data_IF_186756519069
#
_entry.id   IF_186756519069
#
_cell.length_a   1.000
_cell.length_b   1.000
_cell.length_c   1.000
_cell.angle_alpha   90.00
_cell.angle_beta   90.00
_cell.angle_gamma   90.00
#
_symmetry.space_group_name_H-M   'P 1'
#
loop_
_entity.id
_entity.type
_entity.pdbx_description
1 polymer ?
#
# COMPACT_ATOMS: atom_id res chain seq x y z
N UNK A 1 -3.60 36.12 -0.60
CA UNK A 1 -4.10 34.91 -0.24
C UNK A 1 -4.41 33.86 -1.33
N UNK A 2 -3.52 32.99 -1.38
CA UNK A 2 -3.87 32.02 -1.85
C UNK A 2 -4.11 30.69 -1.20
N UNK A 3 -5.38 30.23 -1.79
CA UNK A 3 -6.57 29.57 -0.65
C UNK A 3 -5.48 28.00 -2.04
N UNK A 4 -4.68 27.35 -0.95
CA UNK A 4 -3.94 26.44 -1.55
C UNK A 4 -5.11 25.18 -1.15
N UNK A 5 -6.22 24.89 -2.22
CA UNK A 5 -6.87 23.66 -1.54
C UNK A 5 -6.13 22.38 -1.18
N UNK A 6 -6.26 22.10 -0.08
CA UNK A 6 -5.51 20.85 0.52
C UNK A 6 -5.47 19.62 -0.25
N UNK A 7 -4.64 18.73 -0.90
CA UNK A 7 -5.78 17.67 -1.23
C UNK A 7 -6.13 16.66 -0.17
N UNK A 8 -7.35 16.50 -0.78
CA UNK A 8 -8.13 15.89 0.52
C UNK A 8 -7.60 14.33 1.04
N UNK A 9 -6.79 14.56 2.42
CA UNK A 9 -6.26 13.01 2.95
C UNK A 9 -7.76 11.86 2.88
N UNK A 10 -6.56 10.65 2.27
CA UNK A 10 -8.01 9.22 2.27
C UNK A 10 -8.31 9.06 3.31
N UNK A 11 -8.07 9.26 4.56
CA UNK A 11 -8.50 8.96 5.66
C UNK A 11 -9.69 10.04 6.36
N UNK A 12 -9.63 11.12 5.61
CA UNK A 12 -10.61 12.36 6.24
C UNK A 12 -12.07 11.60 6.37
N UNK A 13 -12.71 11.71 5.03
CA UNK A 13 -14.23 10.64 4.89
C UNK A 13 -14.62 9.79 5.86
N UNK A 14 -13.41 8.93 6.23
CA UNK A 14 -13.78 7.89 7.44
C UNK A 14 -13.13 8.50 8.68
N UNK A 15 -12.42 9.51 9.25
CA UNK A 15 -12.82 9.91 10.20
C UNK A 15 -14.16 10.59 10.59
N UNK A 16 -14.40 11.63 9.59
CA UNK A 16 -15.70 12.31 9.79
C UNK A 16 -16.31 11.68 10.01
N UNK A 17 -16.69 10.62 9.46
CA UNK A 17 -18.12 9.51 9.60
C UNK A 17 -17.98 9.02 10.63
N UNK A 18 -16.63 8.82 11.28
CA UNK A 18 -16.71 8.52 12.27
C UNK A 18 -16.78 9.30 14.30
N UNK A 19 -16.52 10.57 14.20
CA UNK A 19 -16.56 11.58 14.26
C UNK A 19 -18.35 12.20 14.36
N UNK A 20 -18.82 11.82 13.69
CA UNK A 20 -20.31 12.27 13.57
C UNK A 20 -21.37 11.19 14.03
N UNK A 21 -20.60 10.11 14.20
CA UNK A 21 -21.36 8.88 14.77
C UNK A 21 -20.90 8.85 16.20
N UNK A 22 -20.39 9.85 16.99
CA UNK A 22 -19.38 9.60 18.12
C UNK A 22 -18.56 8.81 18.15
N UNK A 23 -18.12 7.97 17.90
CA UNK A 23 -17.89 6.63 18.13
C UNK A 23 -15.94 6.96 17.63
N UNK A 24 -15.74 7.97 17.45
CA UNK A 24 -14.11 7.93 17.37
C UNK A 24 -13.20 8.38 18.71
N UNK A 25 -12.90 8.01 19.02
CA UNK A 25 -12.22 8.35 20.51
C UNK A 25 -10.79 8.97 20.50
N UNK A 26 -9.82 7.39 20.02
CA UNK A 26 -8.42 7.78 18.95
C UNK A 26 -8.02 7.37 18.00
N UNK A 27 -7.07 8.13 17.15
CA UNK A 27 -6.59 7.75 16.10
C UNK A 27 -5.04 7.56 16.15
N UNK A 28 -4.60 6.32 15.87
CA UNK A 28 -3.68 5.73 15.79
C UNK A 28 -2.80 5.65 14.77
N UNK A 29 -2.55 6.61 13.99
CA UNK A 29 -1.73 6.18 12.65
C UNK A 29 -0.15 5.73 13.08
N UNK A 30 0.22 4.73 11.88
CA UNK A 30 1.84 4.12 12.02
C UNK A 30 2.08 4.28 10.71
N UNK A 31 3.37 4.73 10.68
CA UNK A 31 4.21 4.60 9.45
C UNK A 31 5.70 4.50 9.90
N UNK A 32 6.49 4.29 8.46
CA UNK A 32 8.01 4.15 8.91
C UNK A 32 8.90 5.75 8.52
N UNK A 33 7.76 6.52 8.46
CA UNK A 33 8.21 7.94 8.12
C UNK A 33 7.91 9.00 9.30
N UNK A 34 9.03 9.06 9.95
CA UNK A 34 8.21 9.67 11.31
C UNK A 34 7.89 11.50 10.87
N UNK A 35 8.59 11.71 10.22
CA UNK A 35 8.30 13.07 9.65
C UNK A 35 6.78 13.16 8.83
N UNK A 36 6.45 12.33 8.32
CA UNK A 36 5.22 12.46 7.63
C UNK A 36 3.82 12.01 8.28
N UNK A 37 4.38 11.36 9.70
CA UNK A 37 3.94 10.76 10.67
C UNK A 37 3.16 12.25 11.36
N UNK A 38 4.60 12.48 12.36
CA UNK A 38 4.42 13.67 13.28
C UNK A 38 3.55 15.08 12.01
N UNK A 39 3.88 15.01 10.64
CA UNK A 39 2.83 16.20 10.04
C UNK A 39 1.52 15.87 9.88
N UNK A 40 1.25 14.39 9.42
CA UNK A 40 -0.24 13.81 9.72
C UNK A 40 -0.90 13.99 10.85
N UNK A 41 -0.34 13.52 12.17
CA UNK A 41 -0.62 13.65 13.51
C UNK A 41 -1.26 15.17 14.14
N UNK A 42 -0.35 16.08 13.85
CA UNK A 42 -0.28 17.47 13.97
C UNK A 42 -2.17 18.43 13.09
N UNK A 43 -2.14 17.54 12.07
CA UNK A 43 -3.11 18.38 11.19
C UNK A 43 -4.31 17.68 11.51
N UNK A 44 -4.28 16.48 11.90
CA UNK A 44 -5.56 15.76 12.10
C UNK A 44 -6.41 16.07 14.18
N UNK A 45 -4.66 16.49 14.67
CA UNK A 45 -5.06 17.07 16.07
C UNK A 45 -5.71 18.21 15.83
N UNK A 46 -5.21 19.40 14.92
CA UNK A 46 -5.84 20.80 14.47
C UNK A 46 -7.61 20.67 13.89
N UNK A 47 -7.86 19.34 13.56
CA UNK A 47 -9.52 19.40 12.66
C UNK A 47 -10.11 18.73 13.70
N UNK A 48 -9.65 17.66 14.25
CA UNK A 48 -9.98 16.88 15.35
C UNK A 48 -10.17 17.25 16.94
N UNK A 49 -10.23 18.04 17.44
CA UNK A 49 -9.83 17.85 18.78
C UNK A 49 -10.73 17.51 20.02
N UNK A 50 -11.45 16.68 19.77
CA UNK A 50 -11.80 16.09 20.77
C UNK A 50 -11.16 14.31 20.83
N UNK A 51 -10.41 13.68 19.49
CA UNK A 51 -9.84 12.93 20.01
C UNK A 51 -8.37 12.82 20.42
N UNK A 52 -7.96 11.68 20.59
CA UNK A 52 -6.66 11.27 21.04
C UNK A 52 -5.84 11.35 19.93
N UNK A 53 -4.70 11.36 19.73
CA UNK A 53 -3.73 10.79 18.57
C UNK A 53 -2.68 10.14 19.38
N UNK A 54 -2.31 8.83 18.69
CA UNK A 54 -1.32 8.27 19.20
C UNK A 54 -0.51 7.71 18.27
N UNK A 55 0.55 8.05 17.74
CA UNK A 55 1.30 8.49 16.65
C UNK A 55 2.42 6.48 16.48
N UNK A 56 2.44 5.79 15.65
CA UNK A 56 3.69 5.06 16.03
C UNK A 56 4.45 5.02 14.96
N UNK A 57 5.77 5.19 14.95
CA UNK A 57 6.77 4.86 14.36
C UNK A 57 7.19 3.70 13.65
N UNK A 58 6.49 3.03 12.64
CA UNK A 58 7.18 1.48 12.75
C UNK A 58 6.80 0.94 11.24
N UNK A 59 6.94 -0.05 10.69
CA UNK A 59 6.56 -0.84 9.76
C UNK A 59 5.67 -2.06 10.12
N UNK A 60 4.41 -1.24 9.38
CA UNK A 60 3.34 -1.97 9.67
C UNK A 60 3.57 -4.08 9.37
N UNK A 61 4.37 -4.10 8.45
CA UNK A 61 4.67 -5.85 8.49
C UNK A 61 5.32 -6.26 9.44
N UNK A 62 5.79 -5.65 10.61
CA UNK A 62 6.99 -5.79 11.79
C UNK A 62 6.22 -5.28 13.32
N UNK A 63 5.43 -4.14 13.41
CA UNK A 63 5.31 -3.69 14.34
C UNK A 63 4.05 -3.34 14.30
N UNK A 64 3.25 -4.66 13.88
CA UNK A 64 1.42 -4.06 14.26
C UNK A 64 1.10 -4.49 15.36
N UNK A 65 1.82 -5.18 16.67
CA UNK A 65 1.81 -5.38 18.07
C UNK A 65 2.30 -4.01 18.68
N UNK A 66 3.15 -3.08 18.35
CA UNK A 66 2.89 -1.99 19.04
C UNK A 66 1.84 -0.68 18.80
N UNK A 67 1.27 -1.05 18.26
CA UNK A 67 -0.20 -0.34 18.42
C UNK A 67 -0.97 -0.46 19.36
N UNK A 68 -1.51 0.05 20.35
CA UNK A 68 -1.75 0.11 21.45
C UNK A 68 -3.45 -0.65 21.07
N UNK A 69 -3.80 -1.42 22.13
CA UNK A 69 -5.41 -1.97 22.17
C UNK A 69 -6.08 -0.58 22.52
N UNK A 70 -7.56 -1.17 22.27
CA UNK A 70 -9.24 -0.68 22.32
C UNK A 70 -10.12 -1.52 22.96
N UNK A 71 -11.45 -0.54 23.07
CA UNK A 71 -12.26 -1.87 23.71
C UNK A 71 -13.05 -2.09 21.94
N UNK A 72 -12.93 -1.21 20.76
CA UNK A 72 -13.47 -1.56 19.71
C UNK A 72 -12.37 -0.88 19.18
N UNK A 73 -11.58 -1.52 18.14
CA UNK A 73 -10.85 -1.27 16.75
C UNK A 73 -10.87 -1.13 15.58
N UNK A 74 -10.88 -0.20 14.81
CA UNK A 74 -11.05 -0.48 13.21
C UNK A 74 -9.44 -0.20 12.98
N UNK A 75 -8.82 -1.06 12.45
CA UNK A 75 -7.53 -0.89 11.27
C UNK A 75 -8.08 -0.95 9.81
N UNK A 76 -7.89 0.43 9.59
CA UNK A 76 -7.69 0.85 8.35
C UNK A 76 -6.48 0.85 7.52
N UNK A 77 -6.60 0.07 6.33
CA UNK A 77 -5.25 0.29 5.57
C UNK A 77 -5.60 0.32 3.87
N UNK A 78 -5.56 1.74 3.91
CA UNK A 78 -6.01 2.46 2.72
C UNK A 78 -4.74 2.24 2.04
N UNK A 79 -5.14 2.95 0.61
CA UNK A 79 -4.18 4.39 -0.59
C UNK A 79 -3.59 2.48 -0.82
N UNK A 80 -4.48 1.52 -1.04
CA UNK A 80 -4.14 0.35 -2.41
C UNK A 80 -2.57 -0.30 -1.77
N UNK A 81 -2.18 0.01 -0.89
CA UNK A 81 -0.79 -0.67 -0.69
C UNK A 81 -0.94 -2.23 -0.13
N UNK A 82 -1.88 -2.42 0.42
CA UNK A 82 -2.03 -4.31 0.00
C UNK A 82 -2.00 -5.35 -1.14
N UNK A 83 -2.30 -4.19 -2.23
CA UNK A 83 -1.77 -4.59 -3.81
C UNK A 83 -0.23 -4.56 -3.64
N UNK A 84 0.40 -4.01 -3.02
CA UNK A 84 1.82 -4.02 -3.56
C UNK A 84 2.78 -5.09 -2.55
N UNK A 85 2.14 -5.95 -1.63
CA UNK A 85 2.59 -7.34 -0.85
C UNK A 85 2.51 -8.40 -1.80
N UNK A 86 3.74 -8.80 -1.98
CA UNK A 86 4.07 -9.92 -2.24
C UNK A 86 2.75 -11.18 -1.53
N UNK A 87 2.41 -12.24 -2.76
CA UNK A 87 1.61 -12.91 -1.70
C UNK A 87 1.86 -14.04 -0.31
N UNK A 88 3.32 -14.23 -0.30
CA UNK A 88 3.81 -14.36 1.30
C UNK A 88 3.58 -13.37 2.35
N UNK A 89 4.00 -12.45 1.33
CA UNK A 89 3.91 -11.03 2.85
C UNK A 89 2.75 -10.93 3.05
N UNK A 90 1.65 -10.52 1.95
CA UNK A 90 0.08 -10.70 2.24
C UNK A 90 -0.33 -11.25 2.89
N UNK A 91 0.20 -12.40 3.04
CA UNK A 91 -0.54 -13.52 4.10
C UNK A 91 0.01 -13.68 5.56
N UNK A 92 1.27 -13.22 5.81
CA UNK A 92 1.55 -13.20 7.26
C UNK A 92 1.30 -11.77 7.50
N UNK A 93 0.97 -11.10 6.63
CA UNK A 93 0.40 -9.42 7.25
C UNK A 93 -0.84 -9.65 7.70
N UNK A 94 -2.15 -10.29 6.79
CA UNK A 94 -3.57 -10.32 7.13
C UNK A 94 -3.12 -11.56 8.48
N UNK A 95 -2.67 -12.00 8.70
CA UNK A 95 -2.33 -13.20 9.97
C UNK A 95 -2.15 -12.43 11.10
N UNK A 96 -1.31 -11.70 10.90
CA UNK A 96 -0.87 -10.85 11.92
C UNK A 96 -1.76 -9.81 12.81
N UNK A 97 -2.57 -9.25 11.57
CA UNK A 97 -3.79 -8.60 11.86
C UNK A 97 -4.96 -9.27 12.13
N UNK A 98 -4.98 -10.58 11.97
CA UNK A 98 -6.36 -11.29 12.33
C UNK A 98 -6.00 -11.92 13.71
N UNK A 99 -4.60 -11.98 13.77
CA UNK A 99 -4.42 -12.59 15.08
C UNK A 99 -4.46 -11.19 16.32
N UNK A 100 -4.18 -9.98 15.93
CA UNK A 100 -4.44 -8.48 16.70
C UNK A 100 -5.81 -8.03 17.01
N UNK A 101 -6.48 -8.79 16.11
CA UNK A 101 -8.02 -8.21 16.53
C UNK A 101 -8.89 -9.21 17.79
N UNK A 102 -9.63 -8.18 18.72
CA UNK A 102 -10.44 -9.06 19.76
C UNK A 102 -11.56 -8.76 18.73
N UNK A 103 -12.60 -9.79 19.54
CA UNK A 103 -14.28 -9.57 19.30
C UNK A 103 -14.43 -8.10 19.25
N UNK A 104 -15.24 -8.20 17.98
CA UNK A 104 -15.61 -6.60 17.76
C UNK A 104 -14.77 -5.71 17.20
N UNK A 105 -13.73 -5.92 16.91
CA UNK A 105 -12.64 -5.42 16.28
C UNK A 105 -13.33 -5.60 14.16
N UNK A 106 -12.46 -4.88 13.61
CA UNK A 106 -12.41 -4.65 12.18
C UNK A 106 -11.01 -4.05 11.69
N UNK A 107 -11.32 -5.04 10.75
CA UNK A 107 -10.03 -4.71 8.97
C UNK A 107 -10.84 -4.15 8.20
N UNK A 108 -10.62 -3.08 7.37
CA UNK A 108 -11.08 -2.05 6.69
C UNK A 108 -9.73 -1.85 5.74
N UNK A 109 -9.80 -2.61 4.40
CA UNK A 109 -8.95 -2.63 3.22
C UNK A 109 -9.65 -1.94 1.98
N UNK A 110 -8.66 -1.81 0.97
CA UNK A 110 -9.61 -1.30 -0.21
C UNK A 110 -8.57 -1.49 -1.20
N UNK A 111 -8.68 -1.79 -2.77
CA UNK A 111 -7.66 -1.98 -3.80
C UNK A 111 -8.68 -2.54 -5.15
N UNK A 112 -8.31 -2.14 -6.52
CA UNK A 112 -8.75 -2.29 -7.52
C UNK A 112 -9.23 -3.56 -8.41
N UNK A 113 -10.20 -3.22 -8.72
CA UNK A 113 -10.50 -4.29 -8.84
C UNK A 113 -11.06 -4.78 -10.73
N UNK A 114 -9.88 -3.82 -11.64
CA UNK A 114 -10.37 -3.34 -12.79
C UNK A 114 -10.34 -4.80 -13.50
N UNK A 115 -10.52 -4.77 -14.95
CA UNK A 115 -10.12 -6.00 -15.99
C UNK A 115 -8.97 -5.72 -16.26
N UNK A 116 -8.48 -6.56 -16.37
CA UNK A 116 -6.88 -6.58 -16.93
C UNK A 116 -6.55 -5.76 -18.08
N UNK A 117 -7.46 -5.69 -19.64
CA UNK A 117 -6.94 -5.14 -19.84
C UNK A 117 -6.50 -3.48 -19.69
N UNK A 118 -7.75 -2.87 -19.11
CA UNK A 118 -7.83 -1.72 -18.02
C UNK A 118 -6.90 -1.20 -17.48
N UNK A 119 -6.52 -2.32 -16.71
CA UNK A 119 -5.35 -2.55 -15.84
C UNK A 119 -3.83 -1.76 -16.54
N UNK A 120 -3.77 -2.82 -17.68
CA UNK A 120 -2.51 -2.48 -18.46
C UNK A 120 -2.48 -1.32 -19.07
N UNK A 121 -3.33 -0.96 -19.57
CA UNK A 121 -3.17 0.62 -20.18
C UNK A 121 -3.26 1.41 -18.67
N UNK A 122 -3.97 1.54 -17.30
CA UNK A 122 -3.59 2.62 -16.63
C UNK A 122 -2.13 2.73 -15.84
N UNK A 123 -1.41 1.40 -16.20
CA UNK A 123 0.19 1.40 -15.40
C UNK A 123 0.97 1.49 -16.70
N UNK A 124 0.42 1.20 -17.99
CA UNK A 124 1.41 2.09 -19.20
C UNK A 124 0.59 2.94 -19.79
N UNK A 125 -0.11 4.17 -18.97
CA UNK A 125 -0.24 5.56 -19.37
C UNK A 125 0.67 6.25 -20.31
N UNK A 126 -0.55 7.16 -21.64
CA UNK A 126 0.10 7.58 -22.56
C UNK A 126 0.82 8.43 -21.95
N UNK A 127 0.91 9.33 -20.59
CA UNK A 127 1.21 10.31 -20.58
C UNK A 127 3.01 10.16 -19.64
N UNK A 128 2.94 8.34 -19.39
CA UNK A 128 4.61 7.88 -18.92
C UNK A 128 4.71 8.52 -17.46
N UNK A 129 3.62 8.56 -16.72
CA UNK A 129 3.18 8.84 -15.38
C UNK A 129 4.27 8.24 -13.97
N UNK A 130 3.16 6.48 -14.70
CA UNK A 130 4.31 5.68 -13.58
C UNK A 130 5.38 5.38 -14.06
N UNK A 131 5.78 4.95 -15.51
CA UNK A 131 6.96 5.10 -15.17
C UNK A 131 8.32 6.01 -15.00
N UNK A 132 7.77 7.51 -15.16
CA UNK A 132 8.34 8.65 -14.19
C UNK A 132 8.22 8.15 -12.65
N UNK A 133 7.48 7.58 -12.07
CA UNK A 133 7.29 7.53 -10.95
C UNK A 133 8.32 6.56 -10.21
N UNK A 134 7.91 5.22 -11.14
CA UNK A 134 9.13 4.04 -10.56
C UNK A 134 10.60 4.45 -11.02
N UNK A 135 10.65 5.22 -11.90
CA UNK A 135 12.41 5.86 -12.46
C UNK A 135 12.20 6.00 -11.39
N UNK A 136 12.09 7.07 -10.79
CA UNK A 136 12.56 7.85 -9.69
C UNK A 136 13.19 7.20 -9.06
N UNK A 137 12.51 5.93 -8.28
CA UNK A 137 13.18 5.07 -7.35
C UNK A 137 14.44 4.90 -7.73
N UNK A 138 15.17 4.26 -8.84
CA UNK A 138 16.20 4.44 -9.30
C UNK A 138 17.04 5.89 -9.21
N UNK A 139 16.99 6.76 -9.69
CA UNK A 139 17.74 8.01 -9.17
C UNK A 139 17.60 8.21 -7.77
N UNK A 140 16.02 7.87 -6.82
CA UNK A 140 17.24 7.55 -5.31
C UNK A 140 18.11 6.98 -4.85
N UNK A 141 17.91 5.66 -5.37
CA UNK A 141 19.09 4.49 -5.31
C UNK A 141 20.82 5.60 -5.84
N UNK A 142 20.68 6.32 -6.75
CA UNK A 142 22.04 6.72 -7.05
C UNK A 142 22.00 7.91 -6.18
N UNK A 143 21.46 8.88 -5.48
CA UNK A 143 21.57 9.74 -4.62
C UNK A 143 21.62 9.30 -3.43
N UNK A 144 21.41 8.46 -2.44
CA UNK A 144 21.42 7.89 -1.03
C UNK A 144 22.75 6.75 -1.17
N UNK A 145 22.82 5.87 -1.85
CA UNK A 145 23.79 5.07 -2.16
C UNK A 145 25.14 5.32 -3.22
N UNK A 146 25.06 6.50 -4.29
CA UNK A 146 26.13 6.83 -4.95
C UNK A 146 26.20 5.79 -6.03
N UNK A 147 24.58 4.99 -6.63
CA UNK A 147 24.61 3.86 -7.73
C UNK A 147 24.64 4.72 -8.88
N UNK A 148 24.77 4.11 -10.37
CA UNK A 148 24.97 4.62 -11.12
C UNK A 148 23.70 4.84 -12.52
N UNK A 149 22.61 3.69 -11.42
CA UNK A 149 21.22 3.33 -12.21
C UNK A 149 21.07 4.48 -13.56
N UNK A 150 21.06 5.51 -13.51
CA UNK A 150 20.61 7.08 -14.39
C UNK A 150 21.63 6.87 -15.61
N UNK A 151 22.59 5.72 -15.46
CA UNK A 151 23.47 5.95 -16.49
C UNK A 151 22.60 4.57 -17.69
N UNK A 152 22.76 3.76 -16.91
CA UNK A 152 22.53 2.80 -16.95
C UNK A 152 21.24 2.23 -18.38
N UNK A 153 20.94 1.39 -19.06
CA UNK A 153 19.89 1.82 -20.29
C UNK A 153 18.99 0.46 -19.68
N UNK A 154 17.37 1.05 -19.44
CA UNK A 154 16.31 0.69 -19.04
C UNK A 154 15.38 0.64 -19.39
N UNK A 155 14.40 -0.25 -20.40
CA UNK A 155 13.55 0.35 -20.41
C UNK A 155 12.60 -0.69 -20.05
N UNK A 156 11.36 0.55 -19.69
CA UNK A 156 10.05 0.78 -18.91
C UNK A 156 9.18 -1.09 -19.22
N UNK A 157 8.35 -1.66 -18.12
CA UNK A 157 7.15 -2.65 -18.58
C UNK A 157 6.49 -2.82 -17.45
N UNK A 158 5.39 -2.69 -17.55
CA UNK A 158 4.21 -3.08 -16.73
C UNK A 158 3.10 -3.98 -17.27
N UNK A 159 3.26 -5.11 -17.15
CA UNK A 159 2.98 -6.48 -17.60
C UNK A 159 1.75 -6.88 -16.84
N UNK A 160 0.76 -7.35 -16.96
CA UNK A 160 -0.68 -8.16 -16.31
C UNK A 160 0.00 -9.34 -16.30
N UNK A 161 0.35 -10.43 -14.97
CA UNK A 161 0.31 -11.44 -15.13
C UNK A 161 -0.89 -12.11 -14.36
N UNK A 162 -1.74 -13.28 -15.15
CA UNK A 162 -2.62 -13.60 -14.93
C UNK A 162 -2.98 -15.16 -13.67
N UNK A 163 -1.58 -15.17 -13.63
CA UNK A 163 -1.61 -16.64 -12.97
C UNK A 163 -1.38 -15.90 -11.26
N UNK A 164 -0.77 -14.45 -11.12
CA UNK A 164 -0.68 -14.44 -9.69
C UNK A 164 -1.33 -13.05 -9.58
N UNK A 165 -2.48 -12.92 -10.81
CA UNK A 165 -3.60 -11.13 -10.63
C UNK A 165 -2.59 -10.15 -9.91
N UNK A 166 -1.65 -9.81 -11.07
CA UNK A 166 -0.93 -8.83 -10.72
C UNK A 166 -0.60 -8.09 -11.65
N UNK A 167 0.27 -6.50 -11.67
CA UNK A 167 0.81 -6.11 -12.30
C UNK A 167 2.55 -6.22 -11.86
N UNK A 168 3.06 -6.88 -13.06
CA UNK A 168 4.68 -6.87 -12.48
C UNK A 168 5.09 -5.34 -13.05
N UNK A 169 5.51 -4.51 -12.28
CA UNK A 169 6.32 -3.43 -12.49
C UNK A 169 7.38 -3.23 -12.83
N UNK A 170 8.33 -2.42 -13.55
CA UNK A 170 9.52 -2.66 -13.37
C UNK A 170 10.48 -2.18 -15.17
N UNK A 171 11.67 -3.07 -15.08
CA UNK A 171 12.41 -2.66 -16.59
C UNK A 171 13.49 -3.85 -16.88
N UNK A 172 13.40 -3.67 -18.01
CA UNK A 172 14.29 -4.26 -18.96
C UNK A 172 15.65 -4.25 -19.35
N UNK A 173 16.68 -4.75 -18.80
CA UNK A 173 18.25 -4.15 -19.34
C UNK A 173 18.24 -4.55 -20.94
N UNK A 174 19.05 -3.38 -21.43
CA UNK A 174 19.01 -2.88 -22.65
C UNK A 174 20.76 -3.25 -23.18
N UNK A 175 21.04 -4.29 -23.61
CA UNK A 175 21.99 -5.08 -23.26
C UNK A 175 22.88 -5.77 -21.83
N UNK A 176 24.09 -6.36 -22.51
CA UNK A 176 24.71 -6.97 -21.15
C UNK A 176 25.01 -5.58 -20.53
N UNK A 177 24.65 -5.46 -18.95
CA UNK A 177 25.63 -4.01 -18.23
C UNK A 177 25.56 -4.39 -16.79
N UNK A 178 26.46 -3.65 -16.29
CA UNK A 178 27.21 -3.66 -15.00
C UNK A 178 26.65 -2.35 -14.41
N UNK A 179 25.94 -2.33 -12.91
CA UNK A 179 25.65 -1.48 -12.04
C UNK A 179 26.49 -1.25 -10.92
N UNK A 180 26.75 -0.13 -10.71
CA UNK A 180 27.93 -0.20 -9.14
C UNK A 180 26.83 0.68 -8.54
N UNK A 181 26.92 0.18 -7.35
CA UNK A 181 26.25 -0.12 -5.48
C UNK A 181 26.95 0.61 -4.94
N UNK A 182 27.84 1.67 -4.92
CA UNK A 182 29.48 1.71 -4.04
C UNK A 182 28.72 2.16 -2.59
N UNK A 183 27.84 2.74 -2.30
CA UNK A 183 26.81 2.88 -0.79
C UNK A 183 26.60 1.22 -0.10
N UNK A 184 26.38 0.26 -1.25
CA UNK A 184 26.48 -1.47 -0.57
C UNK A 184 27.85 -2.32 -0.83
N UNK A 185 28.97 -1.72 -1.25
CA UNK A 185 29.54 -2.09 -2.10
C UNK A 185 29.95 -3.36 -2.81
N UNK A 186 28.62 -3.17 -3.67
CA UNK A 186 28.19 -4.43 -4.36
C UNK A 186 28.50 -3.73 -6.20
N UNK A 187 28.67 -4.41 -7.20
CA UNK A 187 28.35 -4.57 -8.42
C UNK A 187 27.42 -5.11 -8.70
N UNK A 188 26.52 -5.30 -9.78
CA UNK A 188 25.01 -5.75 -9.88
C UNK A 188 24.72 -5.58 -11.44
N UNK A 189 25.67 -7.30 -11.92
CA UNK A 189 25.08 -7.45 -13.15
C UNK A 189 24.30 -7.53 -13.73
N UNK A 190 23.80 -7.17 -15.12
CA UNK A 190 22.23 -7.78 -15.39
C UNK A 190 22.52 -8.39 -17.52
N UNK A 191 22.34 -9.43 -17.26
CA UNK A 191 22.17 -9.76 -18.59
C UNK A 191 21.17 -8.93 -19.29
N UNK A 192 21.33 -9.09 -21.17
CA UNK A 192 20.40 -8.77 -21.81
C UNK A 192 19.17 -9.00 -21.82
N UNK A 193 18.14 -8.16 -21.85
CA UNK A 193 16.75 -8.23 -21.52
C UNK A 193 15.97 -8.89 -20.20
N UNK A 194 17.54 -8.79 -18.80
CA UNK A 194 17.07 -9.37 -17.83
C UNK A 194 15.79 -8.33 -16.69
N UNK A 195 15.05 -8.77 -15.98
CA UNK A 195 14.59 -8.36 -15.50
C UNK A 195 14.37 -7.71 -14.06
N UNK A 196 14.27 -6.48 -14.24
CA UNK A 196 14.65 -5.32 -12.63
C UNK A 196 13.26 -5.28 -12.24
N UNK A 197 12.42 -6.04 -11.25
CA UNK A 197 11.43 -5.96 -10.84
C UNK A 197 11.53 -5.06 -9.57
N UNK A 198 10.88 -3.89 -9.59
CA UNK A 198 10.45 -2.40 -8.62
C UNK A 198 9.46 -3.04 -8.20
N UNK A 199 8.22 -3.56 -8.74
CA UNK A 199 7.03 -3.53 -7.60
C UNK A 199 5.88 -4.40 -8.21
N UNK A 200 5.35 -5.12 -7.77
CA UNK A 200 3.83 -5.89 -7.82
C UNK A 200 2.77 -5.14 -7.19
N UNK A 201 1.64 -4.93 -8.26
CA UNK A 201 0.14 -4.35 -7.99
C UNK A 201 -0.72 -5.70 -7.86
N UNK A 202 -1.00 -6.05 -7.32
CA UNK A 202 -1.86 -7.53 -7.19
C UNK A 202 -2.88 -6.84 -7.10
N UNK A 203 -4.21 -7.35 -8.39
CA UNK A 203 -5.39 -6.96 -8.28
C UNK A 203 -6.68 -8.19 -7.64
N UNK A 204 -7.38 -7.34 -6.70
CA UNK A 204 -8.26 -8.23 -6.16
C UNK A 204 -10.11 -8.87 -6.87
N UNK A 205 -10.02 -9.82 -6.39
CA UNK A 205 -11.69 -10.26 -6.80
C UNK A 205 -11.90 -10.82 -5.51
N UNK A 206 -13.54 -10.39 -5.64
CA UNK A 206 -14.24 -11.02 -3.93
C UNK A 206 -13.70 -12.01 -3.45
N UNK A 207 -13.99 -13.35 -4.61
CA UNK A 207 -13.62 -14.22 -4.23
C UNK A 207 -11.89 -14.75 -3.21
N UNK A 208 -11.18 -14.18 -4.22
CA UNK A 208 -9.76 -14.11 -3.68
C UNK A 208 -9.64 -13.45 -1.87
N UNK A 209 -10.69 -11.97 -2.25
CA UNK A 209 -10.34 -11.39 -1.04
C UNK A 209 -11.25 -12.44 0.46
N UNK A 210 -12.06 -13.19 0.38
CA UNK A 210 -12.54 -13.87 0.76
C UNK A 210 -11.60 -15.26 1.25
N UNK A 211 -11.19 -15.61 -0.11
CA UNK A 211 -9.93 -17.15 0.62
C UNK A 211 -8.89 -16.61 1.17
N UNK A 212 -8.23 -15.45 1.00
CA UNK A 212 -6.86 -15.03 1.67
C UNK A 212 -7.05 -14.44 3.44
N UNK A 213 -8.64 -13.81 3.72
CA UNK A 213 -8.96 -13.70 4.81
C UNK A 213 -9.20 -15.00 5.94
N UNK A 214 -9.88 -15.83 4.81
CA UNK A 214 -10.44 -16.90 5.76
C UNK A 214 -8.54 -17.77 6.03
N UNK A 215 -7.96 -17.71 5.66
CA UNK A 215 -6.98 -18.62 5.63
C UNK A 215 -6.63 -17.85 6.56
N UNK A 216 -6.30 -16.51 7.14
CA UNK A 216 -5.91 -15.68 8.50
C UNK A 216 -6.83 -15.54 9.35
N UNK A 217 -8.51 -16.36 9.30
CA UNK A 217 -8.97 -16.56 10.49
C UNK A 217 -10.38 -15.23 10.56
N UNK A 218 -10.22 -14.76 9.43
CA UNK A 218 -11.43 -13.40 9.25
C UNK A 218 -12.35 -13.76 8.61
N UNK A 219 -13.56 -13.18 8.63
CA UNK A 219 -14.57 -13.39 7.40
C UNK A 219 -14.96 -12.13 7.00
N UNK A 220 -14.95 -12.14 5.78
CA UNK A 220 -15.20 -10.88 4.47
C UNK A 220 -16.90 -10.52 5.39
N UNK A 221 -17.39 -9.38 6.38
CA UNK A 221 -18.46 -8.72 6.87
C UNK A 221 -19.34 -8.18 5.55
N UNK A 222 -18.75 -6.92 4.65
CA UNK A 222 -19.24 -6.24 4.00
C UNK A 222 -18.45 -6.19 2.63
N UNK A 223 -18.58 -5.76 1.29
CA UNK A 223 -18.16 -6.10 0.09
C UNK A 223 -18.94 -4.44 -0.54
N UNK A 224 -18.14 -3.49 -0.96
CA UNK A 224 -18.45 -2.54 -1.47
C UNK A 224 -17.49 -2.23 -2.92
N UNK A 225 -18.47 -1.80 -4.05
CA UNK A 225 -17.36 -1.29 -5.16
C UNK A 225 -18.07 0.17 -5.68
N UNK A 226 -17.14 0.88 -6.33
CA UNK A 226 -17.61 2.12 -6.82
C UNK A 226 -18.43 1.37 -7.91
N UNK A 227 -19.69 2.27 -8.52
CA UNK A 227 -20.43 2.60 -9.97
C UNK A 227 -19.62 1.17 -11.05
N UNK A 228 -18.51 1.55 -11.41
CA UNK A 228 -17.52 1.01 -12.48
C UNK A 228 -17.33 -0.49 -12.30
N UNK A 229 -17.05 -0.62 -10.78
CA UNK A 229 -16.82 -2.19 -10.02
C UNK A 229 -15.39 -1.87 -10.81
N UNK A 230 -14.71 -0.85 -10.66
CA UNK A 230 -13.16 -0.74 -10.63
C UNK A 230 -11.97 -0.36 -9.23
N UNK A 231 -12.63 0.15 -7.94
CA UNK A 231 -12.37 0.17 -6.97
C UNK A 231 -13.33 -1.12 -6.06
N UNK A 232 -12.39 -1.77 -5.08
CA UNK A 232 -13.26 -2.42 -4.33
C UNK A 232 -12.96 -2.05 -2.74
N UNK A 233 -13.76 -2.28 -1.90
CA UNK A 233 -13.47 -1.97 -0.37
C UNK A 233 -14.49 -2.98 0.44
N UNK A 234 -12.89 -4.04 1.35
CA UNK A 234 -13.47 -4.70 2.28
C UNK A 234 -13.30 -4.48 3.57
N UNK A 235 -14.73 -4.75 4.21
CA UNK A 235 -14.60 -4.72 6.20
C UNK A 235 -14.50 -6.36 6.39
N UNK A 236 -13.88 -6.70 6.81
CA UNK A 236 -13.33 -7.98 7.79
C UNK A 236 -13.75 -8.24 9.08
N UNK A 237 -13.62 -9.31 9.70
CA UNK A 237 -14.06 -9.46 11.29
C UNK A 237 -13.30 -10.77 11.57
N UNK A 238 -13.10 -11.02 12.57
CA UNK A 238 -12.19 -12.49 13.07
C UNK A 238 -13.53 -12.61 12.93
N UNK A 239 -13.27 -14.60 12.53
CA UNK A 239 -14.72 -15.40 12.59
C UNK A 239 -14.99 -15.74 13.98
N UNK A 240 -15.98 -16.14 14.09
CA UNK A 240 -16.85 -16.79 15.44
C UNK A 240 -15.77 -17.85 15.74
N UNK A 241 -15.84 -18.53 16.81
CA UNK A 241 -15.06 -19.31 17.77
C UNK A 241 -16.07 -20.46 17.13
#
# INVERSE_FOLDING_TARGET
>A
MSSSAREPREDATLLDALTAEESLQRFVPLDVSEEVLVASAYAVAAEYAAIEIHAVVGDFERHLSAVPGGDRRLVAFLGSTIGNLAPEARERFLHAVGASLAPGDALLFGDLVKDPARIEAAYNDSRGLTEKFVRNGLLVLDRELGSDFSRARFDFAAAWDPRNEWVDIGFYSVGAQVVQVPGLSVDVEFADGERLRVEVSSKFRRERVETELGAAGLVLARWWTDEAGDFGLALAVRAPA
#
